data_IF_562500525005
#
_entry.id   IF_562500525005
#
_cell.length_a   1.000
_cell.length_b   1.000
_cell.length_c   1.000
_cell.angle_alpha   90.00
_cell.angle_beta   90.00
_cell.angle_gamma   90.00
#
_symmetry.space_group_name_H-M   'P 1'
#
loop_
_entity.id
_entity.type
_entity.pdbx_description
1 polymer ?
#
# COMPACT_ATOMS: atom_id res chain seq x y z
N UNK A 1 -9.43 10.19 -19.45
CA UNK A 1 -9.86 9.74 -18.15
C UNK A 1 -8.55 9.36 -17.61
N UNK A 2 -7.82 9.94 -16.55
CA UNK A 2 -6.88 9.69 -16.05
C UNK A 2 -7.37 8.66 -14.71
N UNK A 3 -6.86 7.64 -14.57
CA UNK A 3 -7.51 6.46 -13.85
C UNK A 3 -7.03 7.23 -12.10
N UNK A 4 -8.21 7.69 -11.13
CA UNK A 4 -7.75 7.56 -9.68
C UNK A 4 -7.43 5.92 -9.39
N UNK A 5 -7.09 5.19 -10.09
CA UNK A 5 -7.56 3.66 -9.76
C UNK A 5 -6.58 2.98 -10.63
N UNK A 6 -6.00 3.59 -11.54
CA UNK A 6 -4.95 2.49 -12.18
C UNK A 6 -3.78 2.31 -11.94
N UNK A 7 -3.84 2.06 -10.32
CA UNK A 7 -2.36 1.93 -10.25
C UNK A 7 -1.86 0.42 -9.22
N UNK A 8 -1.37 -0.18 -10.02
CA UNK A 8 -1.07 -1.73 -10.46
C UNK A 8 -0.95 -2.90 -8.90
N UNK A 9 -0.01 -1.77 -7.93
CA UNK A 9 0.30 -1.58 -6.63
C UNK A 9 -0.93 -1.66 -5.20
N UNK A 10 -1.69 -0.48 -6.04
CA UNK A 10 -2.99 -0.41 -4.81
C UNK A 10 -4.21 -1.36 -5.14
N UNK A 11 -4.14 -2.12 -6.54
CA UNK A 11 -5.10 -3.29 -6.80
C UNK A 11 -4.20 -4.43 -6.67
N UNK A 12 -3.06 -4.83 -6.08
CA UNK A 12 -2.31 -5.99 -5.40
C UNK A 12 -2.72 -6.07 -3.92
N UNK A 13 -2.34 -4.64 -3.67
CA UNK A 13 -2.53 -4.66 -1.86
C UNK A 13 -3.97 -4.81 -1.65
N UNK A 14 -4.74 -4.49 -2.47
CA UNK A 14 -6.36 -4.87 -2.24
C UNK A 14 -6.62 -6.08 -2.21
N UNK A 15 -6.52 -6.85 -3.39
CA UNK A 15 -6.10 -7.93 -3.55
C UNK A 15 -5.73 -9.02 -2.36
N UNK A 16 -4.57 -8.57 -1.82
CA UNK A 16 -3.49 -9.10 -0.60
C UNK A 16 -4.73 -9.08 0.87
N UNK A 17 -5.59 -7.56 1.39
CA UNK A 17 -6.01 -7.21 2.11
C UNK A 17 -7.76 -8.29 2.12
N UNK A 18 -8.43 -8.71 0.82
CA UNK A 18 -8.79 -9.42 0.28
C UNK A 18 -9.17 -10.71 0.64
N UNK A 19 -7.75 -11.67 0.35
CA UNK A 19 -7.05 -12.95 0.83
C UNK A 19 -7.31 -12.90 2.26
N UNK A 20 -7.03 -12.20 2.58
CA UNK A 20 -6.80 -11.94 4.39
C UNK A 20 -5.73 -11.95 4.90
N UNK A 21 -4.49 -11.28 4.18
CA UNK A 21 -3.26 -10.56 4.52
C UNK A 21 -3.59 -9.50 5.49
N UNK A 22 -2.95 -9.78 6.83
CA UNK A 22 -3.07 -8.43 7.77
C UNK A 22 -1.47 -7.74 7.81
N UNK A 23 -1.93 -6.31 7.70
CA UNK A 23 -0.79 -5.29 7.74
C UNK A 23 0.11 -5.58 8.75
N UNK A 24 1.34 -5.13 8.13
CA UNK A 24 2.55 -5.56 9.50
C UNK A 24 3.14 -4.53 9.40
N UNK A 25 3.69 -3.41 8.64
CA UNK A 25 4.30 -2.36 8.62
C UNK A 25 3.95 -1.51 7.60
N UNK A 26 3.90 -0.02 7.96
CA UNK A 26 3.25 1.17 6.87
C UNK A 26 4.67 2.08 6.87
N UNK A 27 5.51 2.46 5.52
CA UNK A 27 6.69 3.23 5.68
C UNK A 27 6.38 4.18 4.00
N UNK A 28 6.59 5.29 5.20
CA UNK A 28 6.44 6.28 3.83
C UNK A 28 8.08 7.74 3.43
N UNK A 29 8.45 6.87 2.46
CA UNK A 29 9.63 8.31 1.78
C UNK A 29 8.98 9.08 1.16
N UNK A 30 9.12 10.42 1.69
CA UNK A 30 9.00 11.96 1.09
C UNK A 30 10.18 11.97 0.25
N UNK A 31 11.22 11.12 0.09
CA UNK A 31 12.09 11.44 -0.58
C UNK A 31 13.36 10.74 -1.73
N UNK A 32 12.28 9.85 -1.63
CA UNK A 32 12.18 8.82 -2.68
C UNK A 32 12.82 9.08 -4.07
N UNK A 33 13.51 8.43 -5.37
CA UNK A 33 14.44 8.57 -5.77
C UNK A 33 13.18 9.35 -7.39
N UNK A 34 12.06 8.37 -7.49
CA UNK A 34 10.77 8.80 -8.03
C UNK A 34 9.53 9.98 -7.84
N UNK A 35 9.98 10.39 -6.50
CA UNK A 35 8.96 11.20 -5.70
C UNK A 35 8.41 10.38 -4.43
N UNK A 36 7.43 10.93 -3.27
CA UNK A 36 7.01 10.46 -2.63
C UNK A 36 6.58 9.23 -2.51
N UNK A 37 6.58 8.30 -2.25
CA UNK A 37 6.10 7.09 -1.80
C UNK A 37 6.05 6.08 -0.41
N UNK A 38 4.81 5.31 -0.52
CA UNK A 38 4.41 4.51 0.53
C UNK A 38 5.07 3.19 0.50
N UNK A 39 5.62 2.27 0.93
CA UNK A 39 5.68 0.82 1.11
C UNK A 39 4.60 0.34 2.49
N UNK A 40 3.91 -0.88 2.04
CA UNK A 40 3.28 -1.86 2.84
C UNK A 40 3.89 -2.87 3.08
N UNK A 41 4.28 -3.66 3.92
CA UNK A 41 4.11 -4.73 4.07
C UNK A 41 3.23 -5.61 5.02
N UNK A 42 3.26 -6.55 4.55
CA UNK A 42 1.74 -7.54 4.88
C UNK A 42 2.64 -9.02 5.27
N UNK A 43 1.71 -9.75 6.15
CA UNK A 43 1.59 -10.72 6.29
C UNK A 43 0.71 -12.11 6.62
N UNK A 44 1.05 -13.66 6.21
CA UNK A 44 -0.17 -14.18 6.03
C UNK A 44 0.08 -15.75 6.72
N UNK A 45 0.25 -15.63 7.68
CA UNK A 45 1.06 -17.20 8.55
C UNK A 45 2.48 -16.75 8.33
N UNK A 46 3.42 -17.80 7.66
CA UNK A 46 4.43 -17.66 7.45
C UNK A 46 4.89 -17.21 6.30
N UNK A 47 3.98 -16.36 5.52
CA UNK A 47 4.71 -15.71 4.41
C UNK A 47 4.64 -14.13 4.32
N UNK A 48 5.19 -13.33 3.54
CA UNK A 48 5.15 -11.89 3.71
C UNK A 48 5.27 -11.67 1.88
N UNK A 49 4.65 -10.20 2.20
CA UNK A 49 4.73 -9.41 1.07
C UNK A 49 4.56 -7.92 1.11
N UNK A 50 5.22 -7.72 -0.02
CA UNK A 50 5.55 -6.01 0.02
C UNK A 50 5.02 -5.14 -0.80
N UNK A 51 4.17 -4.14 -0.94
CA UNK A 51 3.48 -3.46 -1.76
C UNK A 51 3.95 -1.86 -2.11
N UNK A 52 4.90 -1.34 -2.86
CA UNK A 52 5.20 0.16 -2.81
C UNK A 52 4.57 1.04 -4.24
N UNK A 53 4.19 2.24 -3.75
CA UNK A 53 3.87 2.79 -4.65
C UNK A 53 4.03 4.18 -4.44
N UNK A 54 4.22 5.25 -5.41
CA UNK A 54 4.60 6.74 -5.36
C UNK A 54 2.79 7.27 -6.18
N UNK A 55 2.21 6.52 -6.55
CA UNK A 55 0.94 6.89 -6.87
C UNK A 55 -0.42 7.57 -5.87
N UNK A 56 -0.57 8.46 -6.30
CA UNK A 56 -1.73 9.57 -5.14
C UNK A 56 -2.74 8.75 -4.42
N UNK A 57 -3.21 7.53 -5.28
CA UNK A 57 -4.36 6.66 -5.14
C UNK A 57 -4.12 5.83 -3.98
N UNK A 58 -2.69 5.28 -4.53
CA UNK A 58 -1.77 4.50 -3.30
C UNK A 58 -2.04 4.97 -2.01
N UNK A 59 -1.29 6.20 -2.01
CA UNK A 59 -0.70 6.92 -0.83
C UNK A 59 -2.25 7.61 0.37
N UNK A 60 -3.29 7.64 -0.54
CA UNK A 60 -4.93 7.80 -0.03
C UNK A 60 -5.41 6.55 0.96
N UNK A 61 -5.06 5.64 0.20
CA UNK A 61 -5.68 4.50 0.84
C UNK A 61 -4.65 3.72 1.67
N UNK A 62 -3.09 3.85 2.06
CA UNK A 62 -2.31 4.35 3.12
C UNK A 62 -3.00 4.80 4.07
N UNK A 63 -2.82 5.65 4.16
CA UNK A 63 -3.46 6.58 4.94
C UNK A 63 -4.70 6.17 5.46
N UNK A 64 -5.63 6.24 5.16
CA UNK A 64 -7.06 5.27 5.73
C UNK A 64 -6.89 4.06 6.52
N UNK A 65 -6.05 3.42 5.94
CA UNK A 65 -5.30 1.95 6.61
C UNK A 65 -4.86 2.46 8.35
N UNK A 66 -3.99 3.32 8.29
CA UNK A 66 -3.21 4.02 9.32
C UNK A 66 -4.07 4.32 10.26
N UNK A 67 -5.56 5.01 9.51
CA UNK A 67 -6.38 5.87 10.57
C UNK A 67 -7.09 4.38 11.26
N UNK A 68 -7.33 3.52 10.34
CA UNK A 68 -8.37 1.75 10.87
C UNK A 68 -7.10 1.22 12.19
N UNK A 69 -6.25 1.39 12.27
CA UNK A 69 -5.23 0.66 12.98
C UNK A 69 -5.31 1.75 14.64
N UNK A 70 -5.60 2.53 14.50
CA UNK A 70 -5.21 4.00 15.49
C UNK A 70 -6.58 3.67 16.30
#
# INVERSE_FOLDING_TARGET
MAGWGDDPELERLRGLLADGWGVTEITEDPNAAGGPSDTVKLAKGDETAECTSDHLAFHRFVEGLKEDQG
#
